data_IF_070485395130
#
_entry.id   IF_070485395130
#
_cell.length_a   1.000
_cell.length_b   1.000
_cell.length_c   1.000
_cell.angle_alpha   90.00
_cell.angle_beta   90.00
_cell.angle_gamma   90.00
#
_symmetry.space_group_name_H-M   'P 1'
#
loop_
_entity.id
_entity.type
_entity.pdbx_description
1 polymer ?
#
# COMPACT_ATOMS: atom_id res chain seq x y z
N UNK A 1 -7.14 85.54 38.67
CA UNK A 1 -6.71 86.32 37.21
C UNK A 1 -5.63 84.49 36.79
N UNK A 2 -5.83 84.20 35.47
CA UNK A 2 -5.07 84.05 34.46
C UNK A 2 -4.38 82.73 34.74
N UNK A 3 -4.57 81.49 33.65
CA UNK A 3 -4.20 81.42 32.41
C UNK A 3 -3.21 80.62 32.18
N UNK A 4 -3.00 79.42 31.68
CA UNK A 4 -2.88 78.41 30.52
C UNK A 4 -1.07 78.33 30.47
N UNK A 5 -0.67 77.29 30.13
CA UNK A 5 -0.10 76.65 28.88
C UNK A 5 1.57 76.26 29.07
N UNK A 6 1.49 74.73 30.04
CA UNK A 6 2.53 74.02 29.46
C UNK A 6 2.37 72.13 29.63
N UNK A 7 0.77 72.25 29.31
CA UNK A 7 1.08 70.54 29.14
C UNK A 7 0.12 70.24 27.18
N UNK A 8 1.54 70.31 26.74
CA UNK A 8 1.90 69.47 25.15
C UNK A 8 2.97 69.88 24.82
N UNK A 9 4.19 68.96 25.76
CA UNK A 9 5.37 68.44 25.34
C UNK A 9 5.75 67.50 25.27
N UNK A 10 4.89 66.34 26.54
CA UNK A 10 5.26 65.24 27.35
C UNK A 10 4.75 64.01 26.42
N UNK A 11 4.15 64.52 25.38
CA UNK A 11 3.02 63.24 25.10
C UNK A 11 3.41 62.66 22.89
N UNK A 12 4.78 62.56 23.11
CA UNK A 12 5.55 62.74 21.68
C UNK A 12 6.40 61.99 21.45
N UNK A 13 6.91 61.19 22.59
CA UNK A 13 8.03 59.90 22.37
C UNK A 13 7.78 58.86 22.76
N UNK A 14 6.26 58.54 23.32
CA UNK A 14 5.68 56.93 22.99
C UNK A 14 4.69 56.54 22.03
N UNK A 15 5.80 56.70 20.29
CA UNK A 15 4.93 56.53 19.62
C UNK A 15 6.34 55.52 18.50
N UNK A 16 7.63 55.35 18.73
CA UNK A 16 8.48 54.66 18.82
C UNK A 16 8.82 53.30 19.09
N UNK A 17 7.42 52.75 19.27
CA UNK A 17 7.84 51.39 19.49
C UNK A 17 7.64 50.50 18.23
N UNK A 18 8.98 50.56 17.90
CA UNK A 18 9.92 49.98 16.08
C UNK A 18 8.92 48.62 16.30
N UNK A 19 8.75 47.86 15.42
CA UNK A 19 8.79 46.95 14.67
C UNK A 19 10.00 46.03 15.06
N UNK A 20 10.50 45.57 15.86
CA UNK A 20 11.32 44.48 16.22
C UNK A 20 11.23 43.16 15.34
N UNK A 21 11.64 43.03 13.90
CA UNK A 21 11.35 41.94 13.46
C UNK A 21 11.79 40.86 14.41
N UNK A 22 10.57 40.09 14.78
CA UNK A 22 11.01 38.67 15.48
C UNK A 22 12.27 38.12 14.59
N UNK A 23 13.25 37.62 15.15
CA UNK A 23 14.02 36.85 14.79
C UNK A 23 13.18 35.56 14.39
N UNK A 24 13.10 35.28 13.38
CA UNK A 24 12.25 34.16 12.54
C UNK A 24 12.92 32.43 13.63
N UNK A 25 12.19 32.46 14.69
CA UNK A 25 12.44 31.56 14.84
C UNK A 25 12.84 29.84 14.20
N UNK A 26 14.36 29.99 14.06
CA UNK A 26 14.87 28.28 13.00
C UNK A 26 13.87 27.51 14.13
N UNK A 27 13.00 26.63 14.19
CA UNK A 27 12.47 25.87 14.72
C UNK A 27 13.37 24.60 15.07
N UNK A 28 13.94 24.35 16.30
CA UNK A 28 14.70 23.72 16.31
C UNK A 28 14.00 22.08 15.99
N UNK A 29 14.81 21.70 14.79
CA UNK A 29 14.13 20.62 13.83
C UNK A 29 14.89 19.42 14.82
N UNK A 30 13.60 18.92 15.22
CA UNK A 30 13.80 17.57 15.62
C UNK A 30 13.63 16.36 14.95
N UNK A 31 14.73 15.59 14.46
CA UNK A 31 15.49 14.70 14.07
C UNK A 31 15.59 13.69 14.39
N UNK A 32 15.84 13.45 15.98
CA UNK A 32 16.26 12.25 16.76
C UNK A 32 14.41 11.62 17.30
N UNK A 33 14.84 10.19 17.06
CA UNK A 33 14.06 9.38 17.13
C UNK A 33 14.21 8.70 19.14
N UNK A 34 13.24 9.18 19.66
CA UNK A 34 13.37 8.69 21.27
C UNK A 34 12.58 7.41 21.03
N UNK A 35 11.47 7.24 20.71
CA UNK A 35 10.48 6.22 20.88
C UNK A 35 11.03 4.88 20.78
N UNK A 36 10.78 3.85 21.48
CA UNK A 36 11.31 2.29 21.77
C UNK A 36 11.42 1.69 20.41
N UNK A 37 12.27 1.27 19.81
CA UNK A 37 11.89 0.17 18.85
C UNK A 37 10.90 -1.18 18.76
N UNK A 38 10.36 -1.02 17.48
CA UNK A 38 9.97 -2.08 18.00
C UNK A 38 10.04 -3.68 18.07
N UNK A 39 10.65 -3.75 17.12
CA UNK A 39 11.25 -4.66 16.55
C UNK A 39 12.91 -4.72 16.58
N UNK A 40 13.76 -5.77 16.76
CA UNK A 40 15.38 -6.28 16.63
C UNK A 40 15.59 -6.60 15.39
N UNK A 41 14.92 -7.22 14.95
CA UNK A 41 15.28 -8.04 13.44
C UNK A 41 14.12 -7.78 12.68
N UNK A 42 14.72 -8.51 11.62
CA UNK A 42 13.52 -7.44 10.02
C UNK A 42 12.47 -8.86 10.35
N UNK A 43 12.65 -10.34 10.59
CA UNK A 43 11.39 -11.26 10.89
C UNK A 43 10.43 -11.07 11.18
N UNK A 44 10.58 -9.74 12.49
CA UNK A 44 9.68 -8.82 13.49
C UNK A 44 8.90 -7.92 13.07
N UNK A 45 8.95 -7.61 11.48
CA UNK A 45 8.23 -6.11 11.20
C UNK A 45 7.13 -6.80 10.78
N UNK A 46 6.33 -5.45 10.44
CA UNK A 46 4.78 -5.90 9.66
C UNK A 46 4.79 -5.34 7.72
N UNK A 47 4.53 -6.36 7.25
CA UNK A 47 4.56 -6.15 5.96
C UNK A 47 3.59 -5.90 5.11
N UNK A 48 3.35 -4.84 4.49
CA UNK A 48 2.21 -4.67 3.77
C UNK A 48 2.51 -5.36 2.24
N UNK A 49 1.64 -6.15 2.21
CA UNK A 49 1.93 -6.81 0.67
C UNK A 49 1.64 -5.56 -0.95
N UNK A 50 2.46 -6.02 -1.67
CA UNK A 50 2.66 -5.11 -3.05
C UNK A 50 1.37 -5.17 -4.14
N UNK A 51 -0.04 -4.89 -3.87
CA UNK A 51 -1.24 -5.21 -4.24
C UNK A 51 -1.70 -4.39 -5.27
N UNK A 52 -2.09 -4.36 -6.24
CA UNK A 52 -2.59 -3.01 -7.21
C UNK A 52 -1.31 -2.04 -7.92
N UNK A 53 -1.29 -0.87 -8.58
CA UNK A 53 -0.89 -0.65 -9.49
C UNK A 53 0.04 0.40 -8.85
N UNK A 54 -0.44 1.27 -7.93
CA UNK A 54 0.70 1.78 -6.87
C UNK A 54 -0.05 1.96 -5.60
N UNK A 55 0.51 2.31 -4.20
CA UNK A 55 0.50 2.59 -3.35
C UNK A 55 1.04 4.02 -2.48
N UNK A 56 0.27 4.77 -2.18
CA UNK A 56 0.60 5.73 -1.28
C UNK A 56 0.64 5.69 0.23
N UNK A 57 1.66 6.13 0.73
CA UNK A 57 1.63 6.11 2.24
C UNK A 57 2.36 6.73 2.81
N UNK A 58 2.49 7.10 4.44
CA UNK A 58 3.29 8.07 4.83
C UNK A 58 3.85 7.08 5.88
N UNK A 59 5.46 8.03 6.15
CA UNK A 59 6.16 7.44 7.15
C UNK A 59 6.13 8.66 8.22
N UNK A 60 5.07 8.11 9.71
CA UNK A 60 4.74 8.97 10.56
C UNK A 60 4.98 8.29 11.74
N UNK A 61 3.86 9.23 12.92
CA UNK A 61 4.87 9.08 14.03
C UNK A 61 3.82 7.55 14.71
N UNK A 62 2.81 7.24 13.59
CA UNK A 62 2.23 5.87 13.76
C UNK A 62 2.99 4.77 12.99
N UNK A 63 4.28 5.00 12.25
CA UNK A 63 4.87 4.11 11.70
C UNK A 63 5.64 3.18 12.70
N UNK A 64 6.43 1.96 12.36
CA UNK A 64 6.68 1.28 13.28
C UNK A 64 8.49 1.95 13.43
N UNK A 65 9.02 1.32 14.30
CA UNK A 65 10.22 1.89 14.51
C UNK A 65 11.22 1.05 14.73
N UNK A 66 11.83 0.76 13.43
CA UNK A 66 13.26 -0.43 13.30
C UNK A 66 14.47 -0.10 14.01
N UNK A 67 15.23 -0.74 14.62
CA UNK A 67 16.79 -0.82 14.62
C UNK A 67 17.26 -1.08 13.23
N UNK A 68 18.31 -0.16 12.75
CA UNK A 68 19.12 -0.02 11.73
C UNK A 68 20.59 -0.10 12.01
N UNK A 69 21.53 -0.41 11.25
CA UNK A 69 22.98 -0.19 11.15
C UNK A 69 23.03 1.04 11.57
N UNK A 70 22.44 2.29 10.86
CA UNK A 70 22.60 3.62 11.06
C UNK A 70 21.75 4.05 11.98
N UNK A 71 21.41 3.35 12.91
CA UNK A 71 20.50 3.90 14.13
C UNK A 71 18.65 3.66 14.11
N UNK A 72 18.16 4.15 14.71
CA UNK A 72 16.82 4.21 14.61
C UNK A 72 16.20 5.13 14.01
N UNK A 73 14.89 4.14 13.30
CA UNK A 73 14.12 4.88 12.14
C UNK A 73 12.88 4.71 11.99
N UNK A 74 12.16 5.14 11.62
CA UNK A 74 10.75 4.99 11.57
C UNK A 74 10.89 4.64 10.03
N UNK A 75 10.17 2.97 9.55
CA UNK A 75 9.95 2.58 8.37
C UNK A 75 8.60 1.99 7.87
N UNK A 76 8.46 1.56 6.72
CA UNK A 76 7.65 0.93 6.04
C UNK A 76 8.18 0.09 5.24
N UNK A 77 7.36 -1.87 5.53
CA UNK A 77 7.95 -2.66 5.23
C UNK A 77 6.81 -3.32 4.21
N UNK A 78 7.21 -3.21 2.91
CA UNK A 78 6.44 -4.10 2.12
C UNK A 78 6.73 -5.84 1.50
N UNK A 79 6.15 -6.23 1.00
CA UNK A 79 6.18 -7.70 0.79
C UNK A 79 5.37 -7.90 -0.88
N UNK A 80 6.28 -8.65 -1.59
CA UNK A 80 5.84 -8.81 -3.18
C UNK A 80 5.09 -9.70 -3.13
N UNK A 81 3.96 -10.02 -3.77
CA UNK A 81 2.93 -10.98 -3.70
C UNK A 81 3.54 -12.28 -4.65
N UNK A 82 2.27 -13.46 -3.79
CA UNK A 82 2.99 -14.77 -3.94
C UNK A 82 2.87 -15.05 -5.99
N UNK A 83 2.07 -14.42 -6.30
CA UNK A 83 1.50 -14.17 -7.94
C UNK A 83 2.40 -13.37 -8.82
N UNK A 84 3.59 -12.82 -8.11
CA UNK A 84 4.34 -12.03 -8.98
C UNK A 84 5.54 -12.55 -8.95
N UNK A 85 6.07 -12.80 -9.60
CA UNK A 85 7.66 -13.50 -10.10
C UNK A 85 8.68 -12.49 -9.84
N UNK A 86 8.33 -11.38 -10.78
CA UNK A 86 9.09 -9.96 -10.79
C UNK A 86 8.60 -8.77 -10.93
N UNK A 87 8.74 -7.85 -10.08
CA UNK A 87 8.51 -6.28 -10.60
C UNK A 87 9.41 -5.30 -10.32
N UNK A 88 8.68 -4.44 -11.34
CA UNK A 88 9.54 -3.46 -11.08
C UNK A 88 8.79 -2.51 -10.42
N UNK A 89 9.55 -1.62 -9.06
CA UNK A 89 9.09 -0.69 -8.47
C UNK A 89 9.40 0.63 -8.20
N UNK A 90 9.20 2.12 -8.19
CA UNK A 90 9.24 3.06 -8.57
C UNK A 90 8.58 3.75 -7.38
N UNK A 91 9.89 3.79 -6.18
CA UNK A 91 9.86 4.89 -4.83
C UNK A 91 10.44 6.44 -5.61
N UNK A 92 9.19 6.97 -4.99
CA UNK A 92 8.59 8.44 -5.19
C UNK A 92 8.64 8.98 -3.51
N UNK A 93 9.75 9.96 -2.97
CA UNK A 93 9.05 10.50 -1.54
C UNK A 93 8.97 12.17 -1.92
N UNK A 94 7.75 12.30 -1.91
CA UNK A 94 7.43 14.10 -2.40
C UNK A 94 8.08 14.93 -1.17
N UNK A 95 8.70 16.44 -2.46
CA UNK A 95 8.62 17.26 -1.53
C UNK A 95 7.88 18.21 -0.93
N UNK A 96 7.68 18.80 0.20
CA UNK A 96 6.75 19.98 0.30
C UNK A 96 7.59 20.54 0.54
N UNK A 97 6.71 21.86 1.34
CA UNK A 97 7.29 23.49 1.71
C UNK A 97 7.72 23.01 3.57
N UNK A 98 7.31 22.47 4.12
CA UNK A 98 7.20 21.55 5.77
C UNK A 98 8.84 20.79 5.50
N UNK A 99 8.71 20.09 4.83
CA UNK A 99 10.01 19.04 4.58
C UNK A 99 9.81 18.04 3.72
N UNK A 100 11.27 17.60 3.85
CA UNK A 100 10.94 15.85 2.89
C UNK A 100 11.61 14.46 3.72
N UNK A 101 10.71 13.54 3.45
CA UNK A 101 12.01 12.07 4.18
C UNK A 101 12.63 12.03 3.33
N UNK A 102 14.03 11.56 3.21
CA UNK A 102 15.10 11.27 2.59
C UNK A 102 15.20 9.57 2.56
N UNK A 103 14.84 8.95 1.88
CA UNK A 103 14.86 7.48 1.65
C UNK A 103 16.13 6.58 1.84
N UNK A 104 15.82 5.66 2.22
CA UNK A 104 17.12 4.55 2.52
C UNK A 104 16.38 3.26 2.15
N UNK A 105 16.53 2.53 0.86
CA UNK A 105 16.18 1.32 0.74
C UNK A 105 17.13 0.16 0.88
N UNK A 106 16.32 -1.00 1.58
CA UNK A 106 17.16 -2.48 1.74
C UNK A 106 16.05 -3.32 0.69
N UNK A 107 16.63 -3.90 -0.04
CA UNK A 107 16.04 -5.37 -0.31
C UNK A 107 16.43 -6.50 0.31
N UNK A 108 15.43 -7.35 0.36
CA UNK A 108 15.56 -8.59 1.80
C UNK A 108 15.43 -9.83 1.09
N UNK A 109 15.92 -10.88 1.21
CA UNK A 109 16.05 -12.20 1.04
C UNK A 109 14.52 -13.03 1.62
N UNK A 110 14.23 -13.93 1.15
CA UNK A 110 13.41 -14.50 2.10
C UNK A 110 13.87 -15.45 3.33
N UNK A 111 14.65 -14.87 3.83
CA UNK A 111 15.57 -15.34 4.58
C UNK A 111 15.53 -13.73 5.50
N UNK A 112 15.07 -13.04 5.13
CA UNK A 112 15.37 -11.82 5.82
C UNK A 112 16.80 -11.20 5.86
N UNK A 113 17.68 -11.96 4.87
CA UNK A 113 19.48 -11.05 4.94
C UNK A 113 18.87 -9.64 3.47
N UNK A 114 19.71 -8.39 4.13
CA UNK A 114 20.30 -7.59 3.16
C UNK A 114 21.12 -8.09 2.09
N UNK A 115 20.44 -8.10 0.48
CA UNK A 115 20.69 -8.53 -0.56
C UNK A 115 21.02 -7.52 -1.30
N UNK A 116 20.30 -6.15 -1.51
CA UNK A 116 20.72 -5.22 -1.86
C UNK A 116 20.31 -4.29 -1.14
N UNK A 117 20.40 -2.75 -1.38
CA UNK A 117 20.67 -1.35 -0.54
C UNK A 117 20.93 -0.20 -1.50
N UNK A 118 20.09 0.70 -1.56
CA UNK A 118 19.84 1.92 -2.27
C UNK A 118 20.05 3.56 -1.69
N UNK A 119 20.93 3.67 -1.57
CA UNK A 119 21.31 5.18 -0.74
C UNK A 119 20.42 6.11 -1.55
N UNK A 120 21.01 7.32 -0.60
CA UNK A 120 20.07 8.50 -1.15
C UNK A 120 20.66 8.98 -2.49
N UNK A 121 22.06 9.28 -2.27
CA UNK A 121 22.47 9.36 -3.66
C UNK A 121 22.43 8.48 -5.02
N UNK A 122 21.45 7.27 -5.07
CA UNK A 122 21.02 6.48 -5.82
C UNK A 122 19.99 7.31 -6.39
N UNK A 123 19.05 7.98 -5.68
CA UNK A 123 17.76 8.47 -6.23
C UNK A 123 18.00 9.98 -7.36
N UNK A 124 16.99 9.85 -8.19
CA UNK A 124 17.23 11.08 -9.06
C UNK A 124 16.02 12.01 -8.04
N UNK A 125 16.76 13.06 -8.12
CA UNK A 125 16.19 14.52 -7.91
C UNK A 125 14.88 14.98 -9.19
N UNK A 126 13.42 14.87 -9.10
CA UNK A 126 13.06 15.30 -9.93
C UNK A 126 12.09 16.48 -9.83
N UNK A 127 12.52 17.81 -10.42
CA UNK A 127 11.70 19.15 -10.01
C UNK A 127 10.04 18.69 -10.38
N UNK A 128 9.12 19.80 -9.57
CA UNK A 128 7.99 20.03 -10.10
C UNK A 128 7.59 20.29 -11.13
N UNK A 129 6.76 19.92 -11.17
CA UNK A 129 6.03 20.34 -12.97
C UNK A 129 4.60 20.84 -12.53
N UNK A 130 3.78 20.99 -13.76
CA UNK A 130 2.23 21.75 -13.95
C UNK A 130 1.73 20.87 -12.54
N UNK A 131 1.81 19.56 -12.33
CA UNK A 131 0.90 18.43 -12.03
C UNK A 131 1.64 18.13 -10.56
N UNK A 132 2.85 17.86 -10.48
CA UNK A 132 3.26 16.81 -9.30
C UNK A 132 4.62 18.36 -8.93
N UNK A 133 4.50 17.58 -7.46
CA UNK A 133 5.63 18.27 -6.61
C UNK A 133 7.20 17.56 -7.03
N UNK A 134 8.46 18.11 -6.24
CA UNK A 134 9.10 17.71 -6.85
C UNK A 134 9.42 16.51 -6.36
N UNK A 135 10.35 15.32 -6.07
CA UNK A 135 10.39 14.43 -5.31
C UNK A 135 12.00 13.33 -5.77
N UNK A 136 12.62 13.20 -4.27
CA UNK A 136 13.59 11.87 -4.89
C UNK A 136 12.63 10.28 -5.46
N UNK A 137 13.34 9.94 -5.90
CA UNK A 137 12.70 8.94 -7.43
C UNK A 137 13.99 7.90 -7.58
N UNK A 138 13.17 6.62 -7.53
CA UNK A 138 14.29 5.04 -7.42
C UNK A 138 13.47 4.27 -8.37
N UNK A 139 13.82 3.77 -9.02
CA UNK A 139 13.10 2.53 -10.17
C UNK A 139 13.67 1.41 -9.77
N UNK A 140 13.46 0.49 -8.87
CA UNK A 140 14.73 -1.14 -8.95
C UNK A 140 13.14 -1.98 -9.59
N UNK A 141 14.31 -3.47 -9.41
CA UNK A 141 13.28 -4.42 -9.86
C UNK A 141 13.53 -5.52 -8.62
N UNK A 142 12.37 -5.80 -8.37
CA UNK A 142 12.05 -7.25 -6.84
C UNK A 142 12.27 -8.38 -7.74
N UNK A 143 12.39 -9.28 -6.73
CA UNK A 143 12.09 -10.71 -7.94
C UNK A 143 11.79 -11.92 -6.40
N UNK A 144 10.42 -12.46 -6.65
CA UNK A 144 10.40 -13.35 -5.19
C UNK A 144 10.79 -14.14 -4.76
N UNK A 145 12.14 -15.28 -5.60
CA UNK A 145 12.40 -15.82 -5.53
C UNK A 145 14.13 -15.07 -4.58
N UNK A 146 14.48 -13.56 -4.62
CA UNK A 146 15.70 -13.49 -4.52
C UNK A 146 15.65 -12.23 -3.61
N UNK A 147 14.76 -11.25 -3.47
CA UNK A 147 14.36 -10.00 -3.24
C UNK A 147 13.10 -9.49 -2.80
N UNK A 148 12.05 -10.45 -1.74
CA UNK A 148 11.06 -10.82 -2.20
C UNK A 148 10.50 -9.98 -1.24
N UNK A 149 10.98 -9.04 -0.22
CA UNK A 149 10.67 -8.21 0.89
C UNK A 149 11.51 -6.69 0.21
N UNK A 150 10.75 -5.55 0.60
CA UNK A 150 11.78 -3.81 0.69
C UNK A 150 11.28 -3.35 2.08
N UNK A 151 12.10 -2.75 2.37
CA UNK A 151 12.46 -1.53 3.63
C UNK A 151 12.41 -0.42 2.96
N UNK A 152 12.06 0.69 3.30
CA UNK A 152 12.09 1.94 3.47
C UNK A 152 12.16 2.71 4.28
N UNK A 153 13.46 3.24 4.87
CA UNK A 153 13.39 4.53 5.88
C UNK A 153 14.37 5.29 6.25
N UNK A 154 14.53 6.43 6.85
CA UNK A 154 15.77 7.40 6.88
C UNK A 154 16.62 7.55 7.74
N UNK A 155 18.32 6.99 7.33
CA UNK A 155 19.18 7.21 8.47
C UNK A 155 19.42 8.86 9.36
N UNK A 156 19.83 9.07 10.15
CA UNK A 156 19.96 9.96 11.12
C UNK A 156 20.70 11.14 10.35
N UNK A 157 21.94 10.69 9.50
CA UNK A 157 22.65 11.57 8.54
C UNK A 157 21.73 12.10 7.42
N UNK A 158 20.52 11.27 7.13
CA UNK A 158 19.46 11.78 6.06
C UNK A 158 18.87 12.68 6.83
N UNK A 159 18.17 12.46 7.89
CA UNK A 159 17.44 13.33 8.39
C UNK A 159 17.57 14.70 8.66
N UNK A 160 18.86 14.52 8.62
CA UNK A 160 19.67 16.27 9.33
C UNK A 160 20.02 17.05 8.17
N UNK A 161 20.63 16.16 6.94
CA UNK A 161 20.59 16.70 5.62
C UNK A 161 19.46 17.73 5.23
N UNK A 162 19.35 18.67 4.19
CA UNK A 162 18.33 19.38 3.29
C UNK A 162 18.85 19.30 1.85
N UNK A 163 18.03 19.61 1.24
CA UNK A 163 18.45 19.82 -0.50
C UNK A 163 17.97 20.78 -1.25
N UNK A 164 18.49 21.60 -1.70
CA UNK A 164 18.25 22.27 -2.79
C UNK A 164 17.86 22.11 -3.62
N UNK A 165 16.32 22.77 -4.22
CA UNK A 165 15.79 22.16 -5.36
C UNK A 165 15.98 23.89 -6.41
N UNK A 166 15.91 23.43 -7.50
CA UNK A 166 15.83 24.38 -8.82
C UNK A 166 14.80 24.82 -8.78
N UNK A 167 14.92 26.53 -8.53
CA UNK A 167 13.79 27.48 -8.29
C UNK A 167 12.64 27.54 -10.11
N UNK A 168 11.00 27.34 -10.07
CA UNK A 168 11.12 26.83 -11.14
C UNK A 168 10.52 27.57 -12.17
N UNK A 169 11.27 28.96 -11.92
CA UNK A 169 10.95 30.01 -13.39
C UNK A 169 12.38 29.95 -13.73
N UNK A 170 13.91 29.70 -13.51
CA UNK A 170 15.16 28.68 -13.62
C UNK A 170 15.05 27.72 -15.01
N UNK A 171 14.18 26.90 -14.10
CA UNK A 171 14.20 25.19 -15.35
C UNK A 171 13.30 25.78 -16.37
N UNK A 172 11.99 26.67 -16.56
CA UNK A 172 11.22 27.35 -17.47
C UNK A 172 12.11 28.27 -18.35
N UNK A 173 13.39 29.47 -17.82
CA UNK A 173 13.96 30.10 -18.49
C UNK A 173 14.79 29.02 -19.09
N UNK A 174 15.65 28.15 -18.91
CA UNK A 174 16.74 27.15 -19.58
C UNK A 174 15.86 26.16 -20.75
N UNK A 175 14.75 25.83 -20.26
CA UNK A 175 13.84 25.33 -21.47
C UNK A 175 13.60 25.98 -22.57
N UNK A 176 13.25 27.05 -22.38
CA UNK A 176 12.64 28.22 -23.54
C UNK A 176 13.76 28.71 -24.22
N UNK A 177 15.37 28.71 -23.42
CA UNK A 177 16.38 29.30 -23.95
C UNK A 177 16.40 30.67 -23.49
N UNK A 178 15.75 31.33 -22.46
CA UNK A 178 15.38 32.76 -22.31
C UNK A 178 16.52 33.01 -20.98
N UNK A 179 17.22 34.11 -20.85
CA UNK A 179 17.61 35.04 -19.40
C UNK A 179 17.52 33.93 -18.50
N UNK A 180 18.28 33.55 -17.80
CA UNK A 180 17.83 33.30 -15.99
C UNK A 180 17.72 34.27 -15.29
N UNK A 181 16.69 34.30 -14.70
CA UNK A 181 16.27 35.38 -14.01
C UNK A 181 16.92 35.13 -12.49
N UNK A 182 17.09 36.40 -12.02
CA UNK A 182 17.49 36.38 -10.39
C UNK A 182 16.66 35.93 -9.64
N UNK A 183 16.67 34.46 -9.51
CA UNK A 183 15.77 33.91 -8.24
C UNK A 183 16.61 32.85 -7.41
N UNK A 184 16.49 33.13 -6.25
CA UNK A 184 17.10 32.34 -4.71
C UNK A 184 16.32 30.88 -4.88
N UNK A 185 17.06 29.94 -5.35
CA UNK A 185 17.15 28.21 -5.27
C UNK A 185 16.23 27.96 -3.65
N UNK A 186 14.79 27.49 -3.80
CA UNK A 186 14.32 27.17 -2.77
C UNK A 186 15.25 25.90 -1.62
N UNK A 187 15.66 25.79 -0.42
CA UNK A 187 15.80 24.92 0.50
C UNK A 187 15.04 24.02 1.46
N UNK A 188 14.89 22.66 0.89
CA UNK A 188 14.11 21.98 1.79
C UNK A 188 14.82 21.12 2.60
N UNK A 189 14.17 21.06 4.07
CA UNK A 189 14.73 20.41 4.66
C UNK A 189 14.35 19.04 5.12
N UNK A 190 15.19 17.39 5.36
CA UNK A 190 14.85 16.81 5.18
C UNK A 190 14.31 16.07 6.33
N UNK A 191 13.45 15.29 6.57
CA UNK A 191 12.64 15.03 8.03
C UNK A 191 12.49 13.58 8.37
N UNK A 192 12.37 13.52 9.89
CA UNK A 192 11.45 12.01 10.06
C UNK A 192 10.54 11.00 9.26
N UNK A 193 9.29 12.06 9.33
CA UNK A 193 8.53 12.15 8.36
C UNK A 193 7.76 12.18 7.44
N UNK A 194 7.08 11.52 6.46
CA UNK A 194 7.11 12.10 4.89
C UNK A 194 6.18 11.04 4.32
N UNK A 195 5.80 11.71 2.69
CA UNK A 195 4.61 11.29 1.85
C UNK A 195 5.60 10.91 0.99
N UNK A 196 4.98 8.77 0.71
CA UNK A 196 5.65 8.59 -0.33
C UNK A 196 4.55 7.70 -1.17
N UNK A 197 5.22 7.32 -2.21
CA UNK A 197 4.62 6.65 -3.42
C UNK A 197 5.24 5.44 -4.04
N UNK A 198 4.64 4.14 -4.28
CA UNK A 198 5.05 3.07 -4.97
C UNK A 198 4.20 2.80 -5.48
N UNK A 199 4.61 3.33 -7.47
CA UNK A 199 4.57 2.49 -8.69
C UNK A 199 5.17 0.96 -8.68
N UNK A 200 3.94 0.54 -9.15
CA UNK A 200 3.87 -1.43 -8.87
C UNK A 200 3.71 -1.66 -9.95
N UNK A 201 4.85 -2.30 -10.99
CA UNK A 201 4.92 -2.70 -12.36
C UNK A 201 4.89 -4.22 -12.51
N UNK A 202 4.15 -5.16 -12.49
CA UNK A 202 4.50 -6.39 -12.21
C UNK A 202 5.40 -6.85 -13.65
N UNK A 203 6.42 -7.55 -13.75
CA UNK A 203 6.96 -7.14 -14.86
C UNK A 203 6.52 -9.39 -16.09
N UNK A 204 6.36 -10.06 -14.85
CA UNK A 204 6.00 -11.70 -15.26
C UNK A 204 5.45 -11.65 -13.46
N UNK A 205 4.20 -12.59 -13.90
CA UNK A 205 2.96 -12.81 -13.44
C UNK A 205 3.40 -14.28 -13.71
N UNK A 206 2.82 -15.16 -12.35
CA UNK A 206 2.54 -16.90 -12.14
C UNK A 206 1.27 -17.01 -11.42
N UNK A 207 0.74 -17.95 -12.05
CA UNK A 207 -1.03 -18.71 -11.56
C UNK A 207 -0.02 -18.80 -10.03
N UNK A 208 -1.16 -18.60 -8.94
CA UNK A 208 -0.65 -19.35 -7.47
C UNK A 208 -2.23 -20.08 -7.13
N UNK A 209 -1.60 -20.89 -5.66
CA UNK A 209 -3.14 -21.29 -5.59
C UNK A 209 -3.98 -19.91 -4.57
N UNK A 210 -4.64 -19.64 -4.46
CA UNK A 210 -4.96 -19.05 -3.17
C UNK A 210 -5.94 -19.38 -2.23
N UNK A 211 -5.03 -19.69 -1.24
CA UNK A 211 -5.09 -20.04 0.02
C UNK A 211 -5.75 -18.98 0.74
N UNK A 212 -7.24 -19.10 0.59
CA UNK A 212 -8.37 -18.70 0.89
C UNK A 212 -8.71 -19.58 1.96
N UNK A 213 -8.26 -19.74 2.83
CA UNK A 213 -8.84 -20.42 3.89
C UNK A 213 -9.97 -19.64 4.33
N UNK A 214 -11.18 -20.11 3.11
CA UNK A 214 -12.66 -20.47 4.20
C UNK A 214 -12.13 -21.23 5.80
N UNK A 215 -12.69 -20.43 6.63
CA UNK A 215 -12.52 -21.63 7.91
C UNK A 215 -13.83 -22.15 7.55
N UNK A 216 -13.21 -23.57 7.46
CA UNK A 216 -14.24 -25.20 7.78
C UNK A 216 -14.40 -24.69 8.94
N UNK A 217 -15.37 -24.35 9.53
CA UNK A 217 -16.14 -24.81 11.21
C UNK A 217 -16.18 -25.85 11.59
N UNK A 218 -15.04 -25.95 12.06
CA UNK A 218 -14.76 -27.60 12.97
C UNK A 218 -15.72 -28.11 13.02
N UNK A 219 -16.89 -28.80 12.53
CA UNK A 219 -17.65 -29.87 13.31
C UNK A 219 -17.26 -30.38 14.27
N UNK A 220 -17.07 -30.13 15.51
CA UNK A 220 -17.10 -30.73 16.99
C UNK A 220 -17.64 -32.05 16.90
N UNK A 221 -16.87 -32.93 16.32
CA UNK A 221 -17.45 -34.52 16.68
C UNK A 221 -17.26 -34.60 18.09
N UNK A 222 -18.17 -34.90 19.33
CA UNK A 222 -17.57 -35.28 20.52
C UNK A 222 -16.78 -36.41 20.53
N UNK A 223 -15.50 -36.49 21.26
CA UNK A 223 -14.20 -37.62 21.41
C UNK A 223 -15.07 -38.08 22.97
N UNK A 224 -15.82 -39.36 22.93
CA UNK A 224 -15.65 -40.17 24.53
C UNK A 224 -14.30 -41.02 25.04
N UNK A 225 -13.84 -41.05 25.98
CA UNK A 225 -12.56 -41.50 26.72
C UNK A 225 -12.58 -42.83 26.73
N UNK A 226 -11.35 -43.59 26.16
CA UNK A 226 -11.35 -44.37 27.11
C UNK A 226 -9.51 -45.11 26.79
N UNK A 227 -8.66 -45.31 27.97
CA UNK A 227 -7.57 -45.08 28.60
C UNK A 227 -6.99 -46.77 28.67
N UNK A 228 -5.22 -46.94 27.52
CA UNK A 228 -4.70 -47.79 27.67
C UNK A 228 -4.61 -49.09 26.89
N UNK A 229 -3.70 -49.89 26.35
CA UNK A 229 -2.88 -49.98 26.60
C UNK A 229 -1.71 -50.52 25.30
N UNK A 230 -0.32 -50.61 25.26
CA UNK A 230 0.79 -50.84 25.07
C UNK A 230 0.38 -52.09 23.46
N UNK A 231 1.23 -52.37 22.33
CA UNK A 231 2.30 -53.08 22.19
C UNK A 231 1.60 -54.66 21.13
N UNK A 232 2.46 -54.35 19.98
CA UNK A 232 3.25 -55.38 19.44
C UNK A 232 2.21 -56.22 18.00
N UNK A 233 3.71 -55.74 16.97
CA UNK A 233 3.42 -56.25 15.93
C UNK A 233 2.37 -57.63 15.31
N UNK A 234 2.05 -57.47 13.81
CA UNK A 234 2.24 -58.58 12.92
C UNK A 234 1.91 -57.94 11.46
N UNK A 235 2.70 -58.04 10.32
CA UNK A 235 2.57 -58.39 9.08
C UNK A 235 1.62 -59.47 8.68
N UNK A 236 1.15 -59.77 7.00
CA UNK A 236 1.22 -58.96 5.88
C UNK A 236 0.28 -59.52 4.86
N UNK A 237 0.22 -58.76 4.15
CA UNK A 237 -0.34 -59.71 2.33
C UNK A 237 -1.66 -58.90 1.77
N UNK A 238 -1.61 -58.95 0.18
CA UNK A 238 -2.29 -59.48 -1.00
C UNK A 238 -3.42 -58.46 -1.27
N UNK A 239 -3.26 -57.41 -2.29
CA UNK A 239 -3.65 -57.81 -3.90
C UNK A 239 -5.49 -57.58 -3.93
N UNK A 240 -5.41 -57.06 -4.88
CA UNK A 240 -6.23 -57.14 -5.77
C UNK A 240 -5.89 -55.96 -6.93
N UNK A 241 -5.75 -56.18 -7.68
CA UNK A 241 -6.34 -56.52 -9.45
C UNK A 241 -7.42 -55.61 -9.67
N UNK A 242 -6.85 -54.85 -10.84
CA UNK A 242 -7.92 -54.81 -12.08
C UNK A 242 -9.20 -54.78 -12.46
N UNK A 243 -9.63 -53.45 -13.25
CA UNK A 243 -10.66 -54.02 -14.11
C UNK A 243 -12.27 -52.88 -14.13
N UNK A 244 -12.81 -52.21 -15.02
CA UNK A 244 -13.17 -52.20 -16.09
C UNK A 244 -13.44 -51.06 -17.36
N UNK A 245 -13.60 -51.15 -18.22
CA UNK A 245 -14.25 -50.64 -19.13
C UNK A 245 -14.61 -48.69 -19.41
N UNK A 246 -13.29 -48.42 -20.29
CA UNK A 246 -14.56 -48.16 -21.81
C UNK A 246 -16.30 -47.57 -21.55
N UNK A 247 -15.99 -46.56 -22.11
CA UNK A 247 -16.58 -46.35 -23.81
C UNK A 247 -16.86 -44.78 -23.66
N UNK A 248 -16.73 -44.01 -24.80
CA UNK A 248 -17.62 -42.89 -25.92
C UNK A 248 -17.62 -41.93 -25.59
N UNK A 249 -16.72 -40.94 -25.96
CA UNK A 249 -17.37 -39.87 -26.96
C UNK A 249 -18.88 -39.67 -27.17
N UNK A 250 -19.17 -38.47 -26.85
CA UNK A 250 -20.08 -37.97 -28.31
C UNK A 250 -19.76 -36.63 -27.71
N UNK A 251 -19.62 -36.09 -29.00
CA UNK A 251 -19.48 -34.35 -29.10
C UNK A 251 -21.10 -33.68 -29.30
N UNK A 252 -20.96 -32.81 -28.41
CA UNK A 252 -22.05 -31.52 -28.49
C UNK A 252 -21.65 -30.04 -28.39
N UNK A 253 -21.72 -29.71 -29.56
CA UNK A 253 -22.07 -27.58 -30.30
C UNK A 253 -23.20 -27.62 -29.41
N UNK A 254 -23.49 -26.52 -28.38
CA UNK A 254 -24.23 -25.45 -28.18
C UNK A 254 -24.26 -24.77 -27.14
N UNK A 255 -24.23 -23.64 -27.03
CA UNK A 255 -24.02 -21.99 -26.22
C UNK A 255 -24.19 -22.72 -24.64
N UNK A 256 -23.08 -22.09 -23.81
CA UNK A 256 -23.21 -22.51 -22.51
C UNK A 256 -24.40 -21.95 -21.75
N UNK A 257 -25.43 -23.41 -21.53
CA UNK A 257 -26.59 -23.40 -20.69
C UNK A 257 -25.47 -23.36 -19.53
N UNK A 258 -25.45 -22.36 -18.62
CA UNK A 258 -25.52 -22.37 -17.51
C UNK A 258 -25.59 -23.89 -16.23
N UNK A 259 -24.72 -24.17 -15.22
CA UNK A 259 -24.27 -25.04 -14.51
C UNK A 259 -25.75 -25.07 -13.60
N UNK A 260 -26.23 -26.00 -13.55
CA UNK A 260 -27.61 -26.12 -12.57
C UNK A 260 -27.89 -25.80 -11.20
N UNK A 261 -26.54 -25.94 -10.53
CA UNK A 261 -26.29 -25.50 -9.48
C UNK A 261 -25.98 -24.22 -8.98
N UNK A 262 -25.63 -23.13 -10.29
CA UNK A 262 -25.35 -22.23 -10.36
C UNK A 262 -27.14 -21.02 -10.91
N UNK A 263 -27.27 -22.18 -11.76
CA UNK A 263 -28.78 -21.40 -11.69
C UNK A 263 -29.49 -21.68 -10.74
N UNK A 264 -29.17 -22.87 -9.64
CA UNK A 264 -30.03 -22.59 -8.55
C UNK A 264 -29.70 -21.70 -7.99
N UNK A 265 -28.69 -21.12 -7.71
CA UNK A 265 -28.00 -19.74 -6.87
C UNK A 265 -28.95 -18.59 -6.80
N UNK A 266 -28.67 -18.23 -8.40
CA UNK A 266 -29.69 -17.19 -8.97
C UNK A 266 -30.92 -16.88 -8.73
N UNK A 267 -31.60 -18.21 -8.75
CA UNK A 267 -33.64 -18.55 -8.77
C UNK A 267 -33.15 -18.38 -6.97
N UNK A 268 -32.57 -18.69 -6.37
CA UNK A 268 -32.46 -18.30 -4.84
C UNK A 268 -32.25 -16.96 -4.69
N UNK A 269 -31.74 -15.75 -4.79
CA UNK A 269 -31.02 -14.54 -4.82
C UNK A 269 -32.40 -13.53 -5.51
N UNK A 270 -32.91 -14.45 -6.54
CA UNK A 270 -34.06 -13.47 -7.54
C UNK A 270 -35.28 -13.91 -6.18
N UNK A 271 -35.81 -15.12 -5.61
CA UNK A 271 -36.54 -15.35 -4.47
C UNK A 271 -36.35 -14.18 -3.71
N UNK A 272 -35.06 -13.97 -3.02
CA UNK A 272 -34.84 -13.37 -1.52
C UNK A 272 -35.15 -11.62 -1.62
N UNK A 273 -34.74 -11.48 -3.53
CA UNK A 273 -34.71 -10.00 -3.40
C UNK A 273 -36.41 -9.68 -3.56
N UNK A 274 -37.41 -10.14 -4.11
CA UNK A 274 -38.71 -9.80 -4.76
C UNK A 274 -39.30 -10.53 -3.23
N UNK A 275 -39.43 -11.44 -2.11
CA UNK A 275 -39.56 -11.36 -0.78
C UNK A 275 -39.06 -9.96 -0.10
N UNK A 276 -38.16 -9.23 -0.32
CA UNK A 276 -37.60 -8.10 0.57
C UNK A 276 -38.29 -6.77 -0.44
N UNK A 277 -39.06 -7.14 -1.31
CA UNK A 277 -39.49 -6.08 -2.23
C UNK A 277 -38.44 -5.17 -3.19
N UNK A 278 -37.64 -5.83 -3.25
CA UNK A 278 -36.16 -5.00 -3.91
C UNK A 278 -36.12 -5.92 -5.36
N UNK A 279 -37.59 -5.28 -5.90
CA UNK A 279 -37.43 -5.40 -7.64
C UNK A 279 -36.97 -4.92 -8.51
N UNK A 280 -35.37 -4.03 -8.02
CA UNK A 280 -34.57 -3.59 -8.78
C UNK A 280 -33.66 -4.00 -8.79
N UNK A 281 -32.94 -4.92 -7.72
CA UNK A 281 -31.93 -5.88 -7.69
C UNK A 281 -32.32 -7.40 -8.14
N UNK A 282 -34.00 -7.67 -8.20
CA UNK A 282 -34.55 -9.11 -8.44
C UNK A 282 -34.47 -8.62 -9.85
N UNK A 283 -34.38 -8.04 -10.65
CA UNK A 283 -34.74 -8.01 -12.26
C UNK A 283 -33.21 -7.81 -12.51
N UNK A 284 -31.92 -6.89 -11.84
CA UNK A 284 -30.94 -7.47 -12.25
C UNK A 284 -30.14 -8.34 -12.25
N UNK A 285 -30.45 -9.11 -11.25
CA UNK A 285 -30.09 -10.62 -10.74
C UNK A 285 -30.72 -11.72 -11.81
N UNK A 286 -31.85 -11.77 -12.39
CA UNK A 286 -32.63 -12.49 -13.54
C UNK A 286 -31.82 -12.51 -14.80
N UNK A 287 -31.67 -10.97 -15.20
CA UNK A 287 -30.93 -10.55 -16.48
C UNK A 287 -29.82 -10.82 -16.57
N UNK A 288 -28.33 -10.62 -15.61
CA UNK A 288 -27.40 -11.50 -15.41
C UNK A 288 -27.95 -12.62 -15.72
N UNK A 289 -28.77 -13.78 -14.77
CA UNK A 289 -28.42 -14.94 -15.35
C UNK A 289 -29.12 -15.47 -16.66
N UNK A 290 -30.08 -14.44 -16.73
CA UNK A 290 -30.70 -15.01 -18.01
C UNK A 290 -29.17 -14.53 -19.54
N UNK A 291 -28.37 -13.44 -19.12
CA UNK A 291 -26.65 -13.63 -19.97
C UNK A 291 -26.05 -14.49 -20.04
N UNK A 292 -26.06 -15.28 -18.31
CA UNK A 292 -25.27 -16.12 -18.20
C UNK A 292 -25.66 -17.94 -19.03
N UNK A 293 -26.95 -17.84 -19.56
CA UNK A 293 -27.52 -18.74 -20.20
C UNK A 293 -28.60 -19.46 -19.37
N UNK A 294 -29.24 -18.92 -18.30
CA UNK A 294 -30.41 -19.40 -17.43
C UNK A 294 -31.15 -19.79 -18.41
N UNK A 295 -31.94 -20.85 -18.11
CA UNK A 295 -33.46 -21.33 -18.66
C UNK A 295 -34.62 -20.45 -17.94
N UNK A 296 -34.11 -21.02 -16.78
CA UNK A 296 -35.35 -20.58 -15.45
C UNK A 296 -35.21 -19.53 -15.36
N UNK A 297 -34.48 -18.84 -14.94
CA UNK A 297 -34.54 -17.30 -14.10
C UNK A 297 -35.61 -16.26 -14.49
N UNK A 298 -35.95 -16.22 -15.97
CA UNK A 298 -37.17 -15.38 -16.00
C UNK A 298 -38.48 -15.92 -15.76
N UNK A 299 -38.86 -17.13 -16.04
CA UNK A 299 -40.01 -17.49 -15.38
C UNK A 299 -39.89 -17.71 -13.83
N UNK A 300 -38.76 -18.03 -13.35
CA UNK A 300 -38.65 -17.92 -11.82
C UNK A 300 -39.68 -16.27 -11.51
N UNK A 301 -38.39 -15.23 -11.90
CA UNK A 301 -38.92 -13.65 -11.99
C UNK A 301 -40.17 -13.24 -11.88
N UNK A 302 -40.93 -13.85 -13.03
CA UNK A 302 -42.19 -13.78 -13.74
C UNK A 302 -43.30 -14.47 -12.38
N UNK A 303 -43.09 -15.06 -11.72
CA UNK A 303 -44.19 -16.45 -11.36
C UNK A 303 -44.12 -15.45 -10.16
N UNK A 304 -42.64 -14.67 -8.93
CA UNK A 304 -42.84 -14.05 -7.83
C UNK A 304 -43.10 -12.82 -7.40
N UNK A 305 -43.40 -12.17 -9.04
CA UNK A 305 -44.48 -10.77 -9.03
C UNK A 305 -45.80 -11.01 -9.49
N UNK A 306 -45.96 -11.94 -9.76
CA UNK A 306 -47.67 -12.08 -9.79
C UNK A 306 -48.35 -12.60 -8.61
N UNK A 307 -47.54 -13.20 -7.66
CA UNK A 307 -47.88 -13.50 -6.52
C UNK A 307 -48.58 -12.12 -5.17
#
# INVERSE_FOLDING_TARGET
>A
MKIIKTTLAALLIASLAGCAASPAEQAVKNVTITQPACCETFSEFAWIPMNGDSIDFAVDEYSQVGNFAEGKSYFTGFVLPENVERMRVELKSWMRSTGVFAPKVLLLSPTFQVVDSYELSDFEVKPSDMLRLSSYRKSFDMNQATTPYLVVYSPLAYREGSIQIPHPERVRAEELGLARPMVTDPTIQHQKFGSLELDLKPLALRSYRSHTTVPQKAVSQPVETAESVEAVATVPAASMVLSNTAVQQSSAVNSPAMLPETEAFYNNQIQLAVEKKDIQRALKLMEEAKRAGSATAENTFIKLIQK
#
